data_IF_320144079368
#
_entry.id   IF_320144079368
#
_cell.length_a   1.000
_cell.length_b   1.000
_cell.length_c   1.000
_cell.angle_alpha   90.00
_cell.angle_beta   90.00
_cell.angle_gamma   90.00
#
_symmetry.space_group_name_H-M   'P 1'
#
loop_
_entity.id
_entity.type
_entity.pdbx_description
1 polymer ?
#
# COMPACT_ATOMS: atom_id res chain seq x y z
N UNK A 1 6.21 83.05 -61.68
CA UNK A 1 5.43 82.05 -61.00
C UNK A 1 6.09 81.28 -60.82
N UNK A 2 6.66 80.74 -60.02
CA UNK A 2 7.59 79.66 -59.48
C UNK A 2 6.63 78.06 -59.49
N UNK A 3 6.71 77.10 -60.23
CA UNK A 3 6.41 75.81 -59.85
C UNK A 3 6.83 75.08 -58.49
N UNK A 4 6.00 74.92 -57.37
CA UNK A 4 7.15 74.28 -56.88
C UNK A 4 6.47 72.85 -56.66
N UNK A 5 8.31 72.11 -56.35
CA UNK A 5 8.24 70.74 -56.61
C UNK A 5 7.74 70.08 -54.90
N UNK A 6 7.18 69.28 -55.00
CA UNK A 6 6.31 68.32 -54.26
C UNK A 6 7.11 66.90 -54.05
N UNK A 7 8.50 66.73 -53.67
CA UNK A 7 8.92 65.85 -53.22
C UNK A 7 8.79 64.80 -51.77
N UNK A 8 7.30 64.38 -51.63
CA UNK A 8 6.94 63.30 -50.67
C UNK A 8 8.43 62.59 -49.87
N UNK A 9 8.79 63.26 -49.27
CA UNK A 9 9.48 62.09 -48.64
C UNK A 9 8.90 61.52 -47.55
N UNK A 10 9.19 60.03 -47.70
CA UNK A 10 7.69 59.07 -47.13
C UNK A 10 8.98 58.40 -46.04
N UNK A 11 8.87 59.17 -44.79
CA UNK A 11 9.73 58.71 -43.97
C UNK A 11 9.01 57.25 -43.19
N UNK A 12 10.12 56.18 -43.27
CA UNK A 12 9.82 55.05 -42.93
C UNK A 12 10.37 54.99 -41.61
N UNK A 13 9.25 55.23 -40.46
CA UNK A 13 9.61 55.15 -38.93
C UNK A 13 9.27 53.49 -38.98
N UNK A 14 11.10 52.82 -39.07
CA UNK A 14 10.90 51.42 -38.53
C UNK A 14 10.74 51.86 -37.07
N UNK A 15 9.69 51.09 -36.67
CA UNK A 15 9.52 50.74 -35.33
C UNK A 15 10.42 49.21 -34.74
N UNK A 16 11.19 49.32 -34.77
CA UNK A 16 12.35 48.41 -33.79
C UNK A 16 11.25 47.94 -33.09
N UNK A 17 11.00 46.86 -32.31
CA UNK A 17 10.46 46.79 -31.42
C UNK A 17 11.66 46.26 -30.62
N UNK A 18 11.67 46.99 -29.66
CA UNK A 18 12.94 46.41 -28.85
C UNK A 18 12.40 45.14 -28.08
N UNK A 19 12.99 44.21 -28.13
CA UNK A 19 12.72 42.76 -27.91
C UNK A 19 12.61 43.25 -25.90
N UNK A 20 11.49 42.96 -25.17
CA UNK A 20 11.53 43.23 -23.69
C UNK A 20 12.42 42.46 -23.43
N UNK A 21 13.39 42.66 -22.35
CA UNK A 21 14.17 41.69 -21.58
C UNK A 21 13.39 41.48 -19.82
N UNK A 22 13.20 39.90 -20.38
CA UNK A 22 12.73 39.12 -19.09
C UNK A 22 13.43 39.58 -17.76
N UNK A 23 12.81 40.14 -16.53
CA UNK A 23 13.28 40.53 -15.59
C UNK A 23 13.74 39.71 -14.63
N UNK A 24 15.36 39.23 -14.50
CA UNK A 24 16.01 38.39 -13.59
C UNK A 24 16.44 38.91 -12.84
N UNK A 25 15.99 38.54 -11.61
CA UNK A 25 16.81 39.39 -10.33
C UNK A 25 17.83 38.09 -9.58
N UNK A 26 17.68 36.93 -9.52
CA UNK A 26 18.48 36.09 -9.09
C UNK A 26 19.48 35.95 -9.93
N UNK A 27 20.69 36.00 -9.97
CA UNK A 27 22.14 36.11 -10.61
C UNK A 27 22.54 34.42 -11.29
N UNK A 28 22.02 34.01 -10.21
CA UNK A 28 22.32 32.07 -10.23
C UNK A 28 21.16 31.77 -11.45
N UNK A 29 20.22 32.15 -11.25
CA UNK A 29 19.01 31.84 -12.51
C UNK A 29 19.18 32.47 -13.87
N UNK A 30 19.90 33.70 -13.29
CA UNK A 30 20.00 34.29 -14.84
C UNK A 30 20.99 33.56 -15.53
N UNK A 31 22.39 33.41 -14.99
CA UNK A 31 23.16 32.52 -15.49
C UNK A 31 23.34 30.82 -15.76
N UNK A 32 22.48 30.35 -15.03
CA UNK A 32 21.91 29.35 -15.39
C UNK A 32 20.84 29.41 -16.96
N UNK A 33 20.34 30.34 -16.86
CA UNK A 33 19.50 30.16 -18.09
C UNK A 33 20.52 30.99 -19.14
N UNK A 34 21.43 31.41 -19.32
CA UNK A 34 22.17 32.21 -20.67
C UNK A 34 23.11 30.66 -20.71
N UNK A 35 23.48 30.10 -19.81
CA UNK A 35 24.67 28.85 -20.00
C UNK A 35 23.44 27.61 -20.27
N UNK A 36 22.55 27.38 -20.45
CA UNK A 36 20.81 26.23 -20.51
C UNK A 36 21.59 25.78 -22.10
N UNK A 37 21.59 24.56 -22.31
CA UNK A 37 21.44 23.39 -23.16
C UNK A 37 20.11 22.68 -23.13
N UNK A 38 19.18 23.07 -24.37
CA UNK A 38 19.72 23.70 -26.03
C UNK A 38 19.53 25.03 -25.09
N UNK A 39 20.33 26.03 -25.98
CA UNK A 39 20.31 27.13 -25.94
C UNK A 39 18.98 28.21 -25.96
N UNK A 40 18.83 28.97 -24.95
CA UNK A 40 17.68 29.98 -24.37
C UNK A 40 17.98 31.60 -25.10
N UNK A 41 19.06 32.39 -24.54
CA UNK A 41 19.76 33.14 -25.48
C UNK A 41 20.42 33.17 -26.42
N UNK A 42 19.36 33.06 -27.25
CA UNK A 42 19.71 32.91 -29.00
C UNK A 42 20.14 33.89 -29.85
N UNK A 43 20.38 34.86 -29.54
CA UNK A 43 20.74 36.30 -29.72
C UNK A 43 22.63 36.67 -29.49
N UNK A 44 22.76 35.53 -28.25
CA UNK A 44 24.09 35.77 -27.62
C UNK A 44 24.34 37.19 -27.04
N UNK A 45 23.19 37.56 -26.68
CA UNK A 45 23.57 38.91 -26.13
C UNK A 45 23.62 38.83 -24.18
N UNK A 46 23.67 37.72 -23.73
CA UNK A 46 23.46 37.93 -22.39
C UNK A 46 22.43 38.33 -21.52
N UNK A 47 21.48 38.75 -22.35
CA UNK A 47 19.82 38.68 -21.61
C UNK A 47 19.13 37.54 -22.01
N UNK A 48 17.95 37.83 -21.04
CA UNK A 48 17.20 36.72 -21.99
C UNK A 48 16.25 37.87 -22.53
N UNK A 49 15.15 37.92 -23.83
CA UNK A 49 14.09 38.78 -23.96
C UNK A 49 13.09 37.62 -23.93
N UNK A 50 12.11 38.16 -23.61
CA UNK A 50 10.39 37.84 -23.93
C UNK A 50 10.20 37.03 -25.11
N UNK A 51 10.91 37.08 -26.17
CA UNK A 51 10.58 36.40 -27.63
C UNK A 51 11.05 35.24 -27.61
N UNK A 52 12.85 35.38 -26.44
CA UNK A 52 13.58 33.68 -26.74
C UNK A 52 12.95 33.06 -25.63
N UNK A 53 12.30 33.56 -24.30
CA UNK A 53 11.69 32.76 -23.41
C UNK A 53 9.96 32.31 -24.19
N UNK A 54 9.18 32.26 -24.63
CA UNK A 54 7.97 32.26 -25.58
C UNK A 54 8.42 31.77 -26.17
N UNK A 55 9.19 31.39 -27.12
CA UNK A 55 9.60 30.48 -28.09
C UNK A 55 10.02 29.43 -27.60
N UNK A 56 10.63 29.08 -26.40
CA UNK A 56 11.70 28.19 -26.04
C UNK A 56 10.12 27.22 -25.52
N UNK A 57 9.99 25.91 -26.17
CA UNK A 57 9.27 24.75 -25.48
C UNK A 57 9.80 23.55 -24.95
N UNK A 58 11.42 23.47 -24.67
CA UNK A 58 12.03 22.54 -23.93
C UNK A 58 11.59 22.25 -22.41
N UNK A 59 13.01 21.39 -21.84
CA UNK A 59 12.67 21.18 -20.99
C UNK A 59 13.88 22.59 -20.16
N UNK A 60 13.64 23.01 -18.76
CA UNK A 60 14.54 23.96 -18.21
C UNK A 60 15.13 23.21 -16.77
N UNK A 61 16.58 22.75 -17.36
CA UNK A 61 16.78 22.05 -16.10
C UNK A 61 17.83 23.00 -15.64
N UNK A 62 17.44 23.61 -14.13
CA UNK A 62 18.17 24.52 -12.99
C UNK A 62 18.54 23.54 -11.86
N UNK A 63 18.71 22.75 -11.68
CA UNK A 63 19.14 21.81 -10.22
C UNK A 63 20.26 22.08 -9.71
N UNK A 64 20.82 22.21 -8.79
CA UNK A 64 21.49 22.62 -8.38
C UNK A 64 22.50 23.86 -8.20
N UNK A 65 21.51 24.81 -8.30
CA UNK A 65 22.46 25.96 -9.02
C UNK A 65 22.70 26.85 -8.15
N UNK A 66 22.05 26.78 -6.63
CA UNK A 66 21.98 27.92 -5.41
C UNK A 66 20.87 28.82 -5.54
N UNK A 67 19.93 28.56 -6.61
CA UNK A 67 19.03 29.78 -6.87
C UNK A 67 17.73 29.86 -5.95
N UNK A 68 17.90 31.21 -5.37
CA UNK A 68 16.73 31.82 -4.22
C UNK A 68 15.79 31.58 -5.30
N UNK A 69 15.32 32.53 -6.07
CA UNK A 69 14.22 33.06 -6.81
C UNK A 69 13.96 33.26 -8.46
N UNK A 70 12.97 32.39 -8.63
CA UNK A 70 12.94 31.98 -10.33
C UNK A 70 12.03 33.33 -11.00
N UNK A 71 11.90 34.29 -10.16
CA UNK A 71 11.16 35.64 -10.90
C UNK A 71 11.45 35.56 -12.26
N UNK A 72 10.79 35.93 -13.32
CA UNK A 72 11.23 36.06 -14.48
C UNK A 72 10.75 34.37 -15.23
N UNK A 73 10.57 33.09 -14.47
CA UNK A 73 10.32 31.72 -15.28
C UNK A 73 8.75 31.85 -15.82
N UNK A 74 7.86 33.29 -15.15
CA UNK A 74 6.83 33.11 -15.79
C UNK A 74 6.67 33.36 -17.43
N UNK A 75 7.56 33.77 -17.71
CA UNK A 75 8.17 34.27 -19.47
C UNK A 75 7.82 33.01 -20.71
N UNK A 76 8.15 31.78 -20.00
CA UNK A 76 8.72 31.06 -20.39
C UNK A 76 7.15 29.88 -20.69
N UNK A 77 6.42 30.68 -21.20
CA UNK A 77 4.99 30.23 -21.41
C UNK A 77 4.61 28.55 -22.02
N UNK A 78 5.44 28.10 -22.67
CA UNK A 78 5.59 27.42 -24.35
C UNK A 78 6.15 25.76 -23.72
N UNK A 79 7.07 26.62 -22.14
CA UNK A 79 8.02 25.43 -21.29
C UNK A 79 7.20 24.06 -21.26
N UNK A 80 7.69 22.87 -21.48
CA UNK A 80 7.17 21.34 -21.51
C UNK A 80 7.50 21.09 -19.60
N UNK A 81 8.91 21.65 -19.49
CA UNK A 81 9.31 20.36 -18.38
C UNK A 81 10.35 21.77 -17.98
N UNK A 82 10.15 21.85 -16.23
CA UNK A 82 10.86 22.17 -15.36
C UNK A 82 11.69 21.62 -14.03
N UNK A 83 12.84 21.69 -14.29
CA UNK A 83 13.61 20.82 -13.04
C UNK A 83 14.27 21.86 -12.46
N UNK A 84 14.00 22.03 -10.64
CA UNK A 84 14.41 23.26 -10.06
C UNK A 84 14.72 22.59 -8.99
N UNK A 85 15.19 21.01 -9.03
CA UNK A 85 15.44 20.32 -7.55
C UNK A 85 16.62 20.70 -6.99
N UNK A 86 17.09 20.82 -5.89
CA UNK A 86 18.09 21.08 -4.58
C UNK A 86 18.40 22.36 -5.19
N UNK A 87 17.46 23.59 -4.57
CA UNK A 87 17.87 24.74 -4.59
C UNK A 87 17.20 25.63 -3.13
N UNK A 88 17.12 26.88 -3.20
CA UNK A 88 16.59 27.31 -2.02
C UNK A 88 15.45 28.21 -1.84
N UNK A 89 14.55 27.87 -3.08
CA UNK A 89 13.24 28.30 -3.44
C UNK A 89 12.08 28.35 -2.22
N UNK A 90 11.87 29.50 -1.48
CA UNK A 90 10.55 29.60 -0.75
C UNK A 90 9.56 29.89 -0.91
N UNK A 91 9.58 30.02 -2.59
CA UNK A 91 8.41 30.07 -3.44
C UNK A 91 8.30 29.94 -4.95
N UNK A 92 7.43 29.38 -5.52
CA UNK A 92 7.40 28.78 -7.02
C UNK A 92 6.21 29.11 -7.65
N UNK A 93 6.40 30.03 -8.59
CA UNK A 93 4.97 30.76 -9.51
C UNK A 93 5.06 30.15 -11.07
N UNK A 94 3.93 29.05 -11.21
CA UNK A 94 4.32 28.44 -12.65
C UNK A 94 2.73 28.48 -13.23
N UNK A 95 2.26 29.91 -12.61
CA UNK A 95 0.83 29.91 -13.11
C UNK A 95 0.83 30.68 -14.27
N UNK A 96 1.71 31.09 -15.25
CA UNK A 96 2.15 31.58 -16.70
C UNK A 96 2.26 30.04 -17.85
N UNK A 97 3.24 29.67 -16.45
CA UNK A 97 3.49 28.02 -17.60
C UNK A 97 2.33 27.05 -18.23
N UNK A 98 1.35 27.40 -19.17
CA UNK A 98 0.10 26.40 -18.76
C UNK A 98 0.75 25.23 -19.80
N UNK A 99 1.75 25.28 -20.48
CA UNK A 99 1.73 24.35 -21.52
C UNK A 99 2.84 23.15 -20.51
N UNK A 100 2.91 23.08 -18.88
CA UNK A 100 3.81 22.43 -18.24
C UNK A 100 3.17 20.84 -18.20
N UNK A 101 3.89 19.85 -18.48
CA UNK A 101 4.05 18.74 -18.36
C UNK A 101 4.65 18.12 -17.05
N UNK A 102 6.20 18.39 -16.94
CA UNK A 102 6.54 18.33 -15.87
C UNK A 102 7.23 18.96 -14.96
N UNK A 103 7.08 19.11 -13.89
CA UNK A 103 7.06 19.62 -12.42
C UNK A 103 8.49 18.66 -11.63
N UNK A 104 9.55 19.45 -11.56
CA UNK A 104 10.84 18.68 -10.38
C UNK A 104 11.13 20.44 -9.44
N UNK A 105 10.17 20.39 -8.22
CA UNK A 105 10.75 21.01 -7.65
C UNK A 105 10.96 20.96 -5.93
N UNK A 106 11.33 19.41 -5.88
CA UNK A 106 11.59 18.36 -4.24
C UNK A 106 12.79 19.21 -4.14
N UNK A 107 13.35 19.23 -2.90
CA UNK A 107 14.57 19.70 -2.14
C UNK A 107 15.03 20.67 -2.03
N UNK A 108 13.49 21.74 -1.86
CA UNK A 108 13.88 23.11 -1.64
C UNK A 108 12.79 23.70 -0.21
N UNK A 109 13.05 24.89 0.13
CA UNK A 109 12.29 25.35 1.02
C UNK A 109 10.85 26.16 1.06
N UNK A 110 10.06 25.19 0.05
CA UNK A 110 8.21 25.98 -0.51
C UNK A 110 7.37 25.72 0.79
N UNK A 111 6.38 26.62 1.14
CA UNK A 111 6.02 26.99 2.20
C UNK A 111 4.68 26.39 1.62
N UNK A 112 4.11 26.38 0.11
CA UNK A 112 3.29 26.77 -0.43
C UNK A 112 3.69 26.23 -2.16
N UNK A 113 2.79 25.85 -2.97
CA UNK A 113 2.84 25.48 -4.51
C UNK A 113 1.77 25.64 -4.90
N UNK A 114 1.31 26.01 -6.05
CA UNK A 114 0.14 26.07 -6.76
C UNK A 114 0.05 25.85 -7.81
N UNK A 115 -0.38 24.85 -8.32
CA UNK A 115 -0.02 23.77 -9.43
C UNK A 115 -1.56 24.32 -10.41
N UNK A 116 -2.28 24.33 -9.84
CA UNK A 116 -3.68 24.80 -10.78
C UNK A 116 -3.80 25.53 -11.81
N UNK A 117 -3.35 26.06 -12.53
CA UNK A 117 -2.81 26.81 -13.94
C UNK A 117 -2.02 26.22 -14.80
N UNK A 118 -1.81 24.82 -14.00
CA UNK A 118 -0.72 23.61 -14.93
C UNK A 118 -1.56 22.14 -15.41
N UNK A 119 -2.97 22.71 -16.15
CA UNK A 119 -4.07 21.62 -16.28
C UNK A 119 -2.96 19.86 -17.15
N UNK A 120 -1.94 20.62 -17.77
CA UNK A 120 -1.27 19.41 -18.52
C UNK A 120 -0.32 19.10 -17.74
N UNK A 121 -0.23 19.00 -16.53
CA UNK A 121 1.17 18.22 -15.42
C UNK A 121 0.13 16.95 -15.48
N UNK A 122 1.36 15.63 -15.95
CA UNK A 122 1.55 14.47 -16.00
C UNK A 122 2.72 14.14 -14.39
N UNK A 123 3.82 14.98 -14.47
CA UNK A 123 4.21 14.34 -13.60
C UNK A 123 4.91 15.57 -12.22
N UNK A 124 4.66 15.50 -11.26
CA UNK A 124 4.75 16.04 -10.20
C UNK A 124 6.10 15.73 -9.18
N UNK A 125 6.77 16.03 -9.16
CA UNK A 125 7.85 16.23 -7.70
C UNK A 125 7.73 17.30 -6.94
N UNK A 126 7.34 17.46 -5.35
CA UNK A 126 7.71 18.32 -4.85
C UNK A 126 7.79 17.75 -3.51
N UNK A 127 8.25 16.99 -3.44
CA UNK A 127 8.91 16.18 -2.38
C UNK A 127 10.00 16.96 -1.30
N UNK A 128 10.41 16.70 -0.09
CA UNK A 128 11.43 16.97 0.85
C UNK A 128 11.15 19.14 0.79
N UNK A 129 9.93 19.82 1.08
CA UNK A 129 9.74 21.22 1.19
C UNK A 129 8.80 21.05 2.58
N UNK A 130 7.85 22.15 2.62
CA UNK A 130 7.23 22.64 3.83
C UNK A 130 5.81 22.97 3.79
N UNK A 131 5.47 21.83 2.39
CA UNK A 131 4.00 22.24 2.34
C UNK A 131 3.28 21.87 3.32
N UNK A 132 2.01 22.64 3.77
CA UNK A 132 1.37 22.39 4.04
C UNK A 132 0.08 21.93 4.21
N UNK A 133 -0.38 22.52 2.59
CA UNK A 133 -1.56 22.09 1.49
C UNK A 133 -0.77 21.96 0.43
N UNK A 134 -1.46 20.99 -0.66
CA UNK A 134 -1.10 20.67 -2.18
C UNK A 134 -2.58 20.13 -2.33
N UNK A 135 -3.33 21.23 -3.77
CA UNK A 135 -4.06 21.26 -4.44
C UNK A 135 -3.77 20.58 -5.59
N UNK A 136 -4.07 19.27 -6.28
CA UNK A 136 -4.31 18.73 -7.70
C UNK A 136 -5.04 18.01 -8.26
N UNK A 137 -6.04 19.10 -7.70
CA UNK A 137 -7.84 18.07 -8.21
C UNK A 137 -7.85 19.11 -9.53
N UNK A 138 -7.39 20.09 -9.83
CA UNK A 138 -7.38 20.65 -11.17
C UNK A 138 -6.12 19.79 -12.63
N UNK A 139 -4.88 18.98 -11.89
CA UNK A 139 -4.76 18.12 -13.06
C UNK A 139 -4.90 16.91 -13.20
N UNK A 140 -5.99 16.89 -13.90
CA UNK A 140 -6.81 15.95 -14.42
C UNK A 140 -5.76 14.54 -15.16
N UNK A 141 -4.66 14.82 -15.68
CA UNK A 141 -3.56 14.37 -16.23
C UNK A 141 -2.64 13.87 -15.40
N UNK A 142 -2.66 14.05 -14.45
CA UNK A 142 -1.24 13.48 -13.21
C UNK A 142 -1.43 12.39 -12.79
N UNK A 143 -0.14 11.29 -13.73
CA UNK A 143 -0.21 10.10 -13.64
C UNK A 143 1.27 9.79 -12.66
N UNK A 144 1.96 11.29 -12.17
CA UNK A 144 3.29 10.73 -11.01
C UNK A 144 3.35 11.71 -9.73
N UNK A 145 2.37 11.23 -8.92
CA UNK A 145 2.53 12.49 -7.51
C UNK A 145 3.38 11.80 -7.03
N UNK A 146 4.75 12.71 -6.36
CA UNK A 146 5.29 12.20 -5.09
C UNK A 146 5.49 13.85 -4.08
N UNK A 147 5.17 14.14 -3.31
CA UNK A 147 4.54 14.68 -2.36
C UNK A 147 4.93 14.37 -0.51
N UNK A 148 6.51 13.82 -1.01
CA UNK A 148 6.81 12.95 0.50
C UNK A 148 7.74 14.11 1.57
N UNK A 149 7.80 13.95 2.29
CA UNK A 149 8.58 14.65 2.88
C UNK A 149 7.86 16.03 3.12
N UNK A 150 6.79 16.74 3.33
CA UNK A 150 6.36 17.80 4.08
C UNK A 150 5.44 17.42 5.18
N UNK A 151 4.45 18.28 5.49
CA UNK A 151 3.69 18.68 6.51
C UNK A 151 2.43 18.78 6.50
N UNK A 152 1.69 17.72 5.16
CA UNK A 152 0.26 17.77 4.91
C UNK A 152 -0.10 17.24 5.73
N UNK A 153 -1.83 17.42 6.04
CA UNK A 153 -2.06 17.15 7.19
C UNK A 153 -3.38 16.21 6.26
N UNK A 154 -4.00 16.21 4.62
CA UNK A 154 -4.59 16.11 3.96
C UNK A 154 -3.76 15.84 2.71
N UNK A 155 -4.47 14.68 2.20
CA UNK A 155 -4.39 14.87 -0.01
C UNK A 155 -5.12 14.65 -0.26
N UNK A 156 -6.14 15.39 -1.52
CA UNK A 156 -7.20 15.16 -2.13
C UNK A 156 -6.56 14.60 -3.34
N UNK A 157 -6.34 13.42 -3.97
CA UNK A 157 -6.50 12.92 -5.08
C UNK A 157 -8.28 11.83 -6.10
N UNK A 158 -8.91 12.65 -5.76
CA UNK A 158 -10.39 12.56 -5.94
C UNK A 158 -10.44 12.54 -7.47
N UNK A 159 -9.43 13.52 -8.25
CA UNK A 159 -9.69 13.94 -9.40
C UNK A 159 -8.69 12.89 -10.48
N UNK A 160 -7.51 12.37 -9.74
CA UNK A 160 -6.38 11.89 -10.49
C UNK A 160 -6.81 10.34 -11.01
N UNK A 161 -7.45 10.30 -11.69
CA UNK A 161 -8.10 9.04 -11.68
C UNK A 161 -7.18 8.29 -12.74
N UNK A 162 -5.76 9.05 -13.58
CA UNK A 162 -4.83 8.61 -14.05
C UNK A 162 -3.77 8.30 -13.41
N UNK A 163 -3.82 8.29 -12.13
CA UNK A 163 -2.52 8.02 -11.19
C UNK A 163 -1.83 6.39 -11.11
N UNK A 164 -0.97 6.26 -11.40
CA UNK A 164 0.08 5.07 -11.51
C UNK A 164 0.95 5.49 -10.16
N UNK A 165 1.63 6.01 -10.03
CA UNK A 165 2.54 6.26 -8.66
C UNK A 165 2.12 7.24 -8.11
N UNK A 166 1.97 7.07 -6.39
CA UNK A 166 1.70 7.98 -5.46
C UNK A 166 2.67 7.85 -4.07
N UNK A 167 3.41 8.30 -4.01
CA UNK A 167 4.48 9.01 -2.58
C UNK A 167 3.97 9.84 -1.91
N UNK A 168 3.38 9.95 -1.20
CA UNK A 168 3.04 10.84 0.34
C UNK A 168 3.09 10.40 1.54
N UNK A 169 4.73 9.88 1.31
CA UNK A 169 5.03 9.24 2.78
C UNK A 169 5.58 10.20 3.63
N UNK A 170 6.06 10.03 4.89
CA UNK A 170 6.26 11.49 5.39
C UNK A 170 6.09 12.21 5.58
N UNK A 171 4.47 12.15 6.35
CA UNK A 171 3.63 13.84 5.94
C UNK A 171 2.45 13.54 7.34
N UNK A 172 1.80 14.33 7.73
CA UNK A 172 0.92 14.10 8.97
C UNK A 172 -0.32 13.56 8.33
N UNK A 173 -0.81 13.00 7.09
CA UNK A 173 -2.24 12.44 7.20
C UNK A 173 -2.88 11.88 7.79
N UNK A 174 -3.96 12.23 8.23
CA UNK A 174 -4.78 11.08 8.79
C UNK A 174 -5.80 9.75 8.21
N UNK A 175 -6.26 10.45 7.03
CA UNK A 175 -7.58 10.11 6.01
C UNK A 175 -6.48 9.98 4.38
N UNK A 176 -6.71 8.77 3.92
CA UNK A 176 -6.28 8.86 2.46
C UNK A 176 -7.44 7.75 1.70
N UNK A 177 -7.84 8.66 0.55
CA UNK A 177 -8.88 8.22 -0.05
C UNK A 177 -8.27 7.58 -1.80
N UNK A 178 -8.14 6.42 -1.68
CA UNK A 178 -7.77 6.33 -3.12
C UNK A 178 -8.67 5.74 -4.17
N UNK A 179 -10.14 5.75 -3.54
CA UNK A 179 -11.28 4.60 -4.75
C UNK A 179 -11.25 5.45 -5.82
N UNK A 180 -10.93 6.81 -6.32
CA UNK A 180 -10.34 7.16 -7.44
C UNK A 180 -9.68 6.64 -8.81
N UNK A 181 -8.71 6.48 -8.03
CA UNK A 181 -6.80 6.20 -8.77
C UNK A 181 -7.03 4.56 -9.00
N UNK A 182 -7.81 4.17 -9.81
CA UNK A 182 -7.84 2.62 -9.96
C UNK A 182 -6.96 1.93 -10.72
N UNK A 183 -6.04 3.35 -11.41
CA UNK A 183 -4.79 3.05 -12.02
C UNK A 183 -3.54 2.60 -11.15
N UNK A 184 -3.31 2.79 -9.87
CA UNK A 184 -2.47 3.02 -9.11
C UNK A 184 -1.28 1.69 -9.00
N UNK A 185 -0.17 1.34 -9.55
CA UNK A 185 0.72 0.26 -9.51
C UNK A 185 1.42 0.62 -8.12
N UNK A 186 1.67 1.47 -7.72
CA UNK A 186 2.50 1.70 -6.32
C UNK A 186 1.73 3.15 -5.53
N UNK A 187 1.75 2.81 -4.24
CA UNK A 187 1.46 3.47 -3.20
C UNK A 187 2.52 3.42 -1.91
N UNK A 188 3.48 4.21 -1.51
CA UNK A 188 3.67 4.74 -0.86
C UNK A 188 3.56 6.01 0.41
N UNK A 189 2.71 5.64 1.28
CA UNK A 189 2.32 6.38 2.09
C UNK A 189 2.50 6.20 3.40
N UNK A 190 3.56 5.46 4.05
CA UNK A 190 4.43 5.28 5.30
C UNK A 190 4.89 6.47 5.98
N UNK A 191 4.78 6.27 7.04
CA UNK A 191 5.25 7.78 8.29
C UNK A 191 4.42 8.43 8.29
N UNK A 192 2.51 7.96 7.71
CA UNK A 192 1.87 8.91 8.40
C UNK A 192 1.05 8.93 9.41
N UNK A 193 -0.01 9.27 9.72
CA UNK A 193 -1.14 8.96 11.24
C UNK A 193 -2.51 8.13 10.69
N UNK A 194 -2.57 7.35 9.49
CA UNK A 194 -3.66 6.58 8.68
C UNK A 194 -4.05 5.57 9.87
N UNK A 195 -5.01 5.56 9.99
CA UNK A 195 -6.11 4.67 10.90
C UNK A 195 -6.38 3.26 10.05
N UNK A 196 -7.18 3.83 8.73
CA UNK A 196 -8.04 2.75 7.67
C UNK A 196 -6.83 3.38 6.38
N UNK A 197 -6.66 2.52 5.58
CA UNK A 197 -6.91 2.60 4.33
C UNK A 197 -7.27 1.64 3.40
N UNK A 198 -8.23 2.44 2.46
CA UNK A 198 -9.16 1.40 1.33
C UNK A 198 -8.53 1.33 0.18
N UNK A 199 -7.76 0.12 -0.34
CA UNK A 199 -7.49 -0.24 -1.34
C UNK A 199 -7.81 -1.25 -2.29
N UNK A 200 -9.25 -1.28 -1.63
CA UNK A 200 -9.84 -1.69 -2.69
C UNK A 200 -10.68 -1.62 -4.51
N UNK A 201 -10.63 -2.46 -5.60
CA UNK A 201 -10.10 -1.89 -6.48
C UNK A 201 -8.95 -1.60 -7.03
N UNK A 202 -8.28 -1.36 -6.50
CA UNK A 202 -6.74 -1.01 -7.17
C UNK A 202 -6.07 -2.80 -7.45
N UNK A 203 -6.73 -2.99 -8.79
CA UNK A 203 -6.26 -4.27 -9.56
C UNK A 203 -5.06 -4.48 -10.03
N UNK A 204 -4.31 -3.10 -10.28
CA UNK A 204 -3.25 -3.04 -10.69
C UNK A 204 -2.01 -2.82 -9.58
N UNK A 205 -2.70 -2.79 -8.27
CA UNK A 205 -0.95 -2.66 -7.19
C UNK A 205 -0.35 -3.95 -7.41
N UNK A 206 0.99 -3.47 -7.56
CA UNK A 206 2.41 -4.31 -7.73
C UNK A 206 2.91 -4.15 -5.85
N UNK A 207 3.04 -2.64 -5.73
CA UNK A 207 3.64 -2.65 -4.52
C UNK A 207 2.97 -1.60 -3.27
N UNK A 208 2.74 -1.79 -2.13
CA UNK A 208 2.30 -1.18 -1.07
C UNK A 208 2.95 -0.88 -0.08
N UNK A 209 3.44 0.04 0.50
CA UNK A 209 4.08 0.64 1.43
C UNK A 209 3.17 1.14 2.15
N UNK A 210 2.90 0.94 3.49
CA UNK A 210 1.95 1.76 4.43
C UNK A 210 2.26 1.28 6.02
N UNK A 211 4.16 1.10 5.98
CA UNK A 211 4.76 1.23 7.48
C UNK A 211 4.25 2.23 8.39
N UNK A 212 4.10 2.13 9.41
CA UNK A 212 4.53 3.42 10.75
C UNK A 212 3.49 4.10 10.23
N UNK A 213 2.12 3.54 10.69
CA UNK A 213 0.90 4.38 11.12
C UNK A 213 0.14 3.86 11.81
N UNK A 214 -1.28 3.77 12.30
CA UNK A 214 -2.11 3.10 13.22
C UNK A 214 -3.14 2.66 12.63
N UNK A 215 -2.73 1.63 11.29
CA UNK A 215 -3.69 1.08 11.10
C UNK A 215 -3.78 -0.58 11.78
N UNK A 216 -5.39 -1.04 11.80
CA UNK A 216 -5.69 -2.02 12.80
C UNK A 216 -6.09 -2.87 11.86
N UNK A 217 -6.62 -2.74 10.62
CA UNK A 217 -6.47 -3.79 9.54
C UNK A 217 -5.96 -3.08 8.14
N UNK A 218 -5.99 -4.88 7.07
CA UNK A 218 -5.49 -4.09 6.06
C UNK A 218 -5.98 -5.06 5.04
N UNK A 219 -6.69 -4.89 4.15
CA UNK A 219 -7.63 -5.35 3.38
C UNK A 219 -7.31 -5.71 1.73
N UNK A 220 -6.01 -6.40 1.54
CA UNK A 220 -5.68 -6.62 -0.08
C UNK A 220 -6.13 -7.66 -1.06
N UNK A 221 -7.10 -7.87 -0.52
CA UNK A 221 -7.78 -9.38 -1.18
C UNK A 221 -8.18 -8.62 -2.72
N UNK A 222 -8.38 -7.37 -3.16
CA UNK A 222 -8.75 -6.87 -4.16
C UNK A 222 -7.40 -6.31 -5.00
N UNK A 223 -6.10 -6.92 -4.47
CA UNK A 223 -5.04 -6.40 -5.51
C UNK A 223 -3.99 -7.48 -5.79
N UNK A 224 -4.83 -8.51 -7.17
CA UNK A 224 -4.38 -9.82 -7.12
C UNK A 224 -2.57 -10.01 -8.00
N UNK A 225 -2.28 -8.76 -8.38
CA UNK A 225 -0.74 -8.15 -8.59
C UNK A 225 -0.22 -7.91 -7.46
N UNK A 226 -0.54 -8.01 -6.30
CA UNK A 226 0.52 -7.25 -5.38
C UNK A 226 1.70 -8.22 -5.13
N UNK A 227 3.16 -7.32 -5.63
CA UNK A 227 4.15 -8.35 -5.33
C UNK A 227 5.30 -8.34 -4.06
N UNK A 228 4.47 -6.92 -3.61
CA UNK A 228 5.35 -6.13 -2.20
C UNK A 228 4.48 -5.49 -1.18
N UNK A 229 4.01 -6.47 -0.30
CA UNK A 229 3.67 -5.27 0.85
C UNK A 229 4.64 -5.34 2.18
N UNK A 230 4.46 -3.73 2.42
CA UNK A 230 5.59 -3.19 3.77
C UNK A 230 4.58 -3.03 4.49
N UNK A 231 4.11 -3.57 5.82
CA UNK A 231 2.85 -2.89 6.70
C UNK A 231 3.40 -3.02 7.72
N UNK A 232 4.27 -3.04 8.49
CA UNK A 232 5.38 -3.04 9.32
C UNK A 232 5.22 -1.70 10.42
N UNK A 233 5.10 -2.24 11.93
CA UNK A 233 5.12 -0.74 12.90
C UNK A 233 3.50 -0.61 12.47
N UNK A 234 2.55 -1.16 12.48
CA UNK A 234 0.99 -0.92 12.92
C UNK A 234 0.81 -1.73 13.50
N UNK A 235 -1.32 -1.68 13.72
CA UNK A 235 -0.99 -2.16 14.81
C UNK A 235 -3.00 -3.43 14.19
N UNK A 236 -2.29 -4.45 13.34
CA UNK A 236 -2.90 -5.28 12.41
C UNK A 236 -3.08 -6.68 13.37
N UNK A 237 -4.42 -7.05 13.42
CA UNK A 237 -4.27 -8.33 14.76
C UNK A 237 -4.69 -9.49 13.97
N UNK A 238 -4.95 -9.15 12.23
CA UNK A 238 -5.00 -10.02 11.39
C UNK A 238 -4.80 -9.66 10.17
N UNK A 239 -3.74 -10.69 8.96
CA UNK A 239 -3.60 -10.26 7.80
C UNK A 239 -3.70 -11.30 6.86
N UNK A 240 -4.91 -11.63 5.95
CA UNK A 240 -4.92 -12.57 4.60
C UNK A 240 -4.81 -11.69 3.23
N UNK A 241 -3.51 -13.53 2.94
CA UNK A 241 -3.04 -12.82 1.92
C UNK A 241 -3.42 -13.88 1.13
N UNK A 242 -3.98 -14.82 0.73
CA UNK A 242 -4.83 -15.92 0.36
C UNK A 242 -4.97 -15.17 -1.15
N UNK A 243 -5.32 -14.03 -1.52
CA UNK A 243 -5.68 -13.70 -2.97
C UNK A 243 -4.41 -12.85 -3.80
N UNK A 244 -3.26 -13.04 -3.00
CA UNK A 244 -2.25 -12.19 -3.48
C UNK A 244 -1.17 -13.55 -4.19
N UNK A 245 -1.59 -14.29 -4.97
CA UNK A 245 -0.71 -15.38 -5.56
C UNK A 245 0.72 -15.15 -5.92
N UNK A 246 0.60 -13.80 -6.51
CA UNK A 246 2.04 -12.54 -7.06
C UNK A 246 3.22 -12.05 -5.85
N UNK A 247 2.56 -12.40 -4.78
CA UNK A 247 3.65 -11.86 -3.35
C UNK A 247 5.07 -12.33 -3.42
N UNK A 248 6.23 -12.04 -3.48
CA UNK A 248 7.53 -11.95 -3.46
C UNK A 248 8.02 -11.56 -2.11
N UNK A 249 7.69 -10.22 -1.35
CA UNK A 249 8.21 -9.62 -0.69
C UNK A 249 6.82 -9.22 0.21
N UNK A 250 7.26 -9.95 1.84
CA UNK A 250 6.11 -9.67 3.01
C UNK A 250 7.15 -8.97 4.13
N UNK A 251 6.72 -7.67 4.62
CA UNK A 251 7.37 -7.25 5.49
C UNK A 251 5.80 -6.98 6.63
N UNK A 252 5.31 -7.40 7.29
CA UNK A 252 4.74 -7.28 8.48
C UNK A 252 5.48 -7.45 10.14
N UNK A 253 6.23 -6.96 10.53
CA UNK A 253 6.83 -6.77 11.74
C UNK A 253 6.09 -5.86 12.32
N UNK A 254 6.42 -6.34 14.16
CA UNK A 254 5.70 -5.19 14.67
C UNK A 254 3.87 -5.21 14.51
N UNK A 255 3.56 -5.65 14.96
CA UNK A 255 2.29 -5.78 14.58
C UNK A 255 1.36 -6.08 15.67
N UNK A 256 0.13 -7.03 15.33
CA UNK A 256 -0.59 -7.73 16.31
C UNK A 256 -1.02 -8.99 16.19
N UNK A 257 -0.73 -9.57 14.56
CA UNK A 257 -1.12 -10.69 14.23
C UNK A 257 -0.88 -11.47 15.01
N UNK A 258 -1.69 -12.57 15.02
CA UNK A 258 -1.73 -13.79 16.14
C UNK A 258 -2.00 -15.24 15.26
N UNK A 259 -2.39 -14.95 14.09
CA UNK A 259 -2.30 -16.22 13.24
C UNK A 259 -1.40 -15.38 11.70
N UNK A 260 -0.81 -16.49 10.85
CA UNK A 260 -0.30 -16.13 9.57
C UNK A 260 -0.28 -17.11 8.50
N UNK A 261 -0.84 -17.12 7.89
CA UNK A 261 -1.17 -18.45 6.71
C UNK A 261 -0.67 -17.75 5.32
N UNK A 262 0.20 -18.40 4.81
CA UNK A 262 1.46 -17.43 3.45
C UNK A 262 1.10 -18.76 2.27
N UNK A 263 0.78 -20.38 2.76
CA UNK A 263 0.55 -20.87 1.84
C UNK A 263 0.28 -21.03 0.55
N UNK A 264 -0.70 -20.32 -0.24
CA UNK A 264 -1.34 -19.95 -1.55
C UNK A 264 -0.13 -18.58 -1.16
N UNK A 265 1.12 -18.55 -0.77
CA UNK A 265 1.99 -17.30 -1.63
C UNK A 265 3.29 -17.75 -2.53
N UNK A 266 3.16 -18.76 -3.58
CA UNK A 266 4.05 -19.75 -3.82
C UNK A 266 5.35 -18.83 -4.30
N UNK A 267 5.37 -17.56 -4.28
CA UNK A 267 6.29 -16.58 -5.08
C UNK A 267 7.48 -15.99 -4.01
N UNK A 268 6.50 -16.45 -2.88
CA UNK A 268 7.69 -15.71 -1.28
C UNK A 268 8.97 -15.98 -1.67
N UNK A 269 9.90 -15.11 -1.44
CA UNK A 269 11.42 -14.86 -1.35
C UNK A 269 11.62 -14.53 0.20
N UNK A 270 11.27 -13.41 0.44
CA UNK A 270 11.10 -12.85 1.72
C UNK A 270 9.74 -12.54 2.47
N UNK A 271 10.25 -13.04 4.09
CA UNK A 271 9.05 -12.74 5.04
C UNK A 271 9.46 -11.89 6.04
N UNK A 272 9.34 -10.70 6.54
CA UNK A 272 9.80 -10.48 7.82
C UNK A 272 8.54 -10.10 8.61
N UNK A 273 8.12 -11.13 9.84
CA UNK A 273 6.79 -10.92 10.98
C UNK A 273 7.08 -11.41 12.11
N UNK A 274 8.39 -10.86 12.60
CA UNK A 274 9.17 -10.69 13.95
C UNK A 274 8.30 -9.88 14.49
N UNK A 275 8.05 -9.54 16.01
CA UNK A 275 7.78 -8.55 16.88
C UNK A 275 6.12 -8.33 16.98
N UNK A 276 5.34 -9.77 16.39
CA UNK A 276 3.94 -10.07 16.59
C UNK A 276 3.43 -10.53 17.40
N UNK A 277 2.22 -11.41 17.64
CA UNK A 277 1.74 -12.39 18.82
C UNK A 277 1.26 -13.93 17.91
N UNK A 278 2.21 -14.05 16.97
CA UNK A 278 1.86 -15.13 16.67
C UNK A 278 2.25 -16.91 17.27
N UNK A 279 0.84 -17.52 17.11
CA UNK A 279 0.80 -18.21 17.99
C UNK A 279 1.04 -19.64 16.68
N UNK A 280 0.24 -19.32 15.44
CA UNK A 280 0.40 -20.29 14.68
C UNK A 280 0.81 -19.69 12.88
N UNK A 281 1.91 -20.39 12.39
CA UNK A 281 2.46 -19.87 11.14
C UNK A 281 2.77 -20.70 10.50
N UNK A 282 1.98 -20.80 9.00
CA UNK A 282 2.12 -21.05 8.01
C UNK A 282 2.79 -21.07 7.17
N UNK A 283 3.75 -21.45 6.49
CA UNK A 283 5.00 -20.72 5.28
C UNK A 283 4.89 -22.25 4.30
N UNK A 284 4.32 -23.00 4.52
CA UNK A 284 4.53 -24.33 3.78
C UNK A 284 3.67 -24.09 2.61
N UNK A 285 4.17 -23.25 1.19
CA UNK A 285 3.57 -22.86 -0.13
C UNK A 285 4.60 -23.43 -1.20
N UNK A 286 5.16 -25.25 -0.37
CA UNK A 286 5.65 -25.57 -2.01
C UNK A 286 7.04 -24.91 -2.49
N UNK A 287 7.46 -23.88 -2.13
CA UNK A 287 8.44 -23.61 -2.79
C UNK A 287 9.45 -22.64 -1.64
N UNK A 288 9.54 -23.10 0.19
CA UNK A 288 10.45 -22.93 0.33
C UNK A 288 11.73 -23.00 0.49
N UNK A 289 12.23 -23.52 -0.82
CA UNK A 289 13.32 -23.34 -1.46
C UNK A 289 13.91 -21.62 -1.86
N UNK A 290 12.86 -20.86 -2.13
CA UNK A 290 13.08 -19.67 -2.76
C UNK A 290 13.69 -18.59 -1.98
N UNK A 291 13.77 -18.91 -0.47
CA UNK A 291 14.18 -17.67 0.98
C UNK A 291 15.85 -18.25 0.66
N UNK A 292 16.44 -19.18 -0.05
CA UNK A 292 17.56 -19.04 -0.65
C UNK A 292 18.08 -19.13 -1.93
N UNK A 293 18.11 -17.71 -2.74
CA UNK A 293 18.64 -17.52 -3.88
C UNK A 293 20.44 -17.80 -3.65
N UNK A 294 20.80 -18.55 -4.52
CA UNK A 294 22.34 -19.14 -4.65
C UNK A 294 22.71 -18.37 -5.26
N UNK A 295 22.39 -17.58 -6.15
CA UNK A 295 23.27 -16.79 -7.42
C UNK A 295 22.80 -15.61 -6.82
N UNK A 296 22.15 -15.04 -5.85
CA UNK A 296 21.90 -13.87 -5.31
C UNK A 296 22.03 -13.78 -3.61
N UNK A 297 23.32 -14.14 -2.96
CA UNK A 297 23.71 -13.98 -2.04
C UNK A 297 23.48 -13.05 -0.67
N UNK A 298 23.88 -11.85 -1.61
CA UNK A 298 24.05 -10.65 -1.20
C UNK A 298 22.44 -9.49 -1.38
N UNK A 299 21.63 -10.36 -1.96
CA UNK A 299 20.04 -9.83 -2.45
C UNK A 299 19.21 -9.73 -0.76
N UNK A 300 19.51 -8.34 -0.16
CA UNK A 300 19.11 -7.56 0.89
C UNK A 300 17.79 -8.49 1.34
N UNK A 301 16.45 -8.87 0.48
CA UNK A 301 15.15 -9.25 0.29
C UNK A 301 15.37 -10.87 0.22
N UNK A 302 16.37 -12.04 1.19
CA UNK A 302 16.03 -13.28 0.83
C UNK A 302 16.18 -13.84 2.44
N UNK A 303 14.83 -14.54 2.82
CA UNK A 303 14.98 -14.66 4.31
C UNK A 303 13.45 -15.14 5.23
N UNK A 304 13.49 -15.43 5.82
CA UNK A 304 12.52 -16.15 6.92
C UNK A 304 12.37 -15.59 8.74
N UNK A 305 12.18 -14.29 9.01
CA UNK A 305 12.23 -13.43 10.36
C UNK A 305 11.10 -13.62 11.48
N UNK A 306 10.65 -14.14 11.77
CA UNK A 306 9.94 -14.55 12.86
C UNK A 306 10.09 -14.19 14.01
N UNK A 307 11.04 -14.12 14.59
CA UNK A 307 11.63 -13.92 16.30
C UNK A 307 10.67 -13.09 16.60
N UNK A 308 10.79 -12.89 18.19
CA UNK A 308 10.43 -12.00 18.89
C UNK A 308 8.53 -12.43 19.12
N UNK A 309 8.41 -13.44 18.45
CA UNK A 309 6.85 -14.49 18.68
C UNK A 309 6.64 -15.01 19.70
N UNK A 310 6.62 -15.07 21.17
CA UNK A 310 7.09 -15.75 22.00
C UNK A 310 6.21 -17.27 22.31
N UNK A 311 5.36 -16.81 21.79
CA UNK A 311 4.04 -17.60 21.61
C UNK A 311 4.13 -18.92 20.52
N UNK A 312 4.80 -18.26 19.52
CA UNK A 312 4.75 -19.32 18.49
C UNK A 312 5.86 -20.59 18.76
N UNK A 313 5.24 -22.24 18.57
CA UNK A 313 6.17 -23.10 19.18
C UNK A 313 6.30 -23.94 17.83
N UNK A 314 6.19 -23.39 16.99
CA UNK A 314 6.11 -24.55 15.43
C UNK A 314 5.95 -23.48 14.68
N UNK A 315 6.76 -23.41 13.03
CA UNK A 315 6.70 -22.89 12.18
C UNK A 315 6.18 -24.26 11.34
N UNK A 316 4.85 -24.10 9.88
CA UNK A 316 4.49 -25.33 9.23
C UNK A 316 5.45 -24.59 7.69
N UNK A 317 6.18 -25.87 7.56
CA UNK A 317 7.06 -25.79 6.63
C UNK A 317 6.97 -27.02 5.25
N UNK A 318 7.51 -26.69 4.43
CA UNK A 318 7.20 -27.69 3.18
C UNK A 318 7.76 -29.29 3.64
N UNK A 319 9.52 -29.04 4.15
CA UNK A 319 10.62 -29.87 4.08
C UNK A 319 10.77 -30.04 5.50
N UNK A 320 10.85 -30.03 7.08
CA UNK A 320 11.39 -29.71 8.31
C UNK A 320 12.84 -30.35 8.22
N UNK A 321 13.40 -31.11 7.25
CA UNK A 321 14.79 -31.95 7.15
C UNK A 321 15.21 -30.78 6.26
N UNK A 322 14.85 -30.72 5.16
CA UNK A 322 15.48 -29.74 4.48
C UNK A 322 15.84 -28.35 5.48
N UNK A 323 14.43 -27.54 5.71
CA UNK A 323 14.33 -26.36 6.46
C UNK A 323 15.98 -26.29 7.31
N UNK A 324 15.73 -27.21 8.44
CA UNK A 324 16.62 -27.58 9.36
C UNK A 324 18.25 -27.91 9.04
N UNK A 325 18.18 -28.14 7.61
CA UNK A 325 19.95 -28.32 7.44
C UNK A 325 20.06 -27.25 6.54
N UNK A 326 19.35 -26.04 6.13
CA UNK A 326 19.67 -24.86 5.00
C UNK A 326 19.45 -23.77 5.39
N UNK A 327 18.70 -23.71 6.55
CA UNK A 327 17.84 -22.04 7.20
C UNK A 327 18.40 -22.19 8.29
N UNK A 328 20.15 -21.95 8.16
CA UNK A 328 20.95 -21.97 9.56
C UNK A 328 21.82 -20.46 9.11
N UNK A 329 21.62 -19.76 8.33
CA UNK A 329 22.50 -18.37 8.11
C UNK A 329 21.39 -17.20 9.09
N UNK A 330 21.89 -17.13 10.32
CA UNK A 330 21.20 -16.43 11.67
C UNK A 330 20.78 -15.36 11.30
N UNK A 331 21.31 -14.73 10.26
CA UNK A 331 20.95 -13.09 10.04
C UNK A 331 20.09 -13.00 8.81
N UNK A 332 19.46 -14.76 8.13
CA UNK A 332 18.58 -14.60 7.16
C UNK A 332 17.17 -15.43 7.68
N UNK A 333 17.59 -16.04 8.59
CA UNK A 333 16.73 -17.10 9.26
C UNK A 333 16.63 -16.97 10.85
N UNK A 334 15.36 -16.49 11.07
CA UNK A 334 15.25 -16.26 12.63
C UNK A 334 13.73 -16.81 13.31
N UNK A 335 13.91 -17.15 14.12
CA UNK A 335 12.63 -17.71 14.63
C UNK A 335 12.95 -18.06 16.59
N UNK A 336 11.67 -17.64 16.90
CA UNK A 336 11.84 -17.98 18.95
C UNK A 336 12.84 -18.96 19.06
N UNK A 337 12.85 -18.79 20.53
CA UNK A 337 13.64 -19.73 21.10
C UNK A 337 12.58 -21.16 21.20
N UNK A 338 13.08 -21.98 21.29
CA UNK A 338 12.34 -22.83 21.36
C UNK A 338 11.43 -23.55 20.33
N UNK A 339 11.06 -22.86 19.22
CA UNK A 339 10.06 -23.00 17.75
C UNK A 339 11.05 -24.33 17.24
N UNK A 340 9.96 -24.70 16.32
CA UNK A 340 10.70 -25.67 15.51
C UNK A 340 10.17 -25.51 13.90
N UNK A 341 11.17 -25.33 13.21
CA UNK A 341 10.35 -25.82 11.67
C UNK A 341 10.15 -27.21 11.89
N UNK A 342 8.83 -27.60 11.09
CA UNK A 342 8.44 -28.83 11.32
C UNK A 342 6.83 -28.80 10.61
N UNK A 343 6.15 -29.89 10.93
CA UNK A 343 4.73 -30.01 9.66
C UNK A 343 3.36 -29.23 11.08
N UNK A 344 4.15 -29.27 12.00
CA UNK A 344 3.03 -28.24 13.21
C UNK A 344 1.49 -29.31 13.14
N UNK A 345 1.87 -31.07 13.41
CA UNK A 345 0.68 -31.70 13.84
C UNK A 345 0.48 -31.10 15.21
N UNK A 346 -1.18 -30.46 15.31
CA UNK A 346 -1.48 -30.17 16.33
C UNK A 346 -1.96 -30.91 17.37
N UNK A 347 -0.62 -31.24 18.43
CA UNK A 347 -1.44 -32.48 19.50
C UNK A 347 -2.59 -31.54 19.77
N UNK A 348 -3.63 -31.64 19.97
CA UNK A 348 -4.78 -31.36 20.54
C UNK A 348 -4.54 -30.83 22.04
N UNK A 349 -4.27 -29.17 21.63
CA UNK A 349 -3.91 -28.55 23.73
C UNK A 349 -5.35 -28.91 24.32
N UNK A 350 -5.13 -29.09 25.32
CA UNK A 350 -6.39 -29.51 26.38
C UNK A 350 -7.46 -27.45 26.41
N UNK A 351 -6.92 -26.51 25.77
CA UNK A 351 -7.44 -24.84 25.91
C UNK A 351 -8.11 -24.77 24.58
N UNK A 352 -7.95 -25.83 23.87
CA UNK A 352 -8.92 -26.03 22.52
C UNK A 352 -10.22 -26.14 23.07
N UNK A 353 -10.61 -26.73 24.12
CA UNK A 353 -11.74 -27.67 24.31
C UNK A 353 -12.05 -26.27 25.58
N UNK A 354 -11.70 -25.34 25.42
CA UNK A 354 -12.40 -24.12 26.49
C UNK A 354 -12.68 -23.59 24.76
N UNK A 355 -13.12 -23.74 24.00
CA UNK A 355 -14.23 -22.65 23.12
C UNK A 355 -15.38 -23.86 22.67
N UNK A 356 -15.52 -24.65 23.39
CA UNK A 356 -16.43 -25.85 23.50
C UNK A 356 -17.76 -25.78 24.16
N UNK A 357 -17.79 -24.63 25.27
CA UNK A 357 -19.14 -24.45 25.83
C UNK A 357 -20.05 -23.30 25.45
N UNK A 358 -20.82 -23.84 24.18
CA UNK A 358 -21.62 -23.36 23.59
C UNK A 358 -23.29 -24.35 23.64
N UNK A 359 -22.69 -25.82 23.50
CA UNK A 359 -23.65 -26.33 23.92
C UNK A 359 -23.23 -27.71 25.02
N UNK A 360 -24.48 -27.33 25.61
CA UNK A 360 -24.69 -28.43 26.79
C UNK A 360 -26.19 -29.13 26.59
N UNK A 361 -25.29 -30.70 26.94
CA UNK A 361 -26.20 -31.73 26.08
C UNK A 361 -26.47 -32.76 27.71
N UNK A 362 -28.03 -33.17 27.59
CA UNK A 362 -27.70 -33.73 28.71
C UNK A 362 -29.69 -34.81 28.51
N UNK A 363 -29.71 -35.38 28.99
CA UNK A 363 -29.06 -36.42 29.75
C UNK A 363 -27.78 -37.31 29.04
N UNK A 364 -26.73 -37.41 29.08
CA UNK A 364 -25.32 -38.15 28.69
C UNK A 364 -24.86 -38.86 29.59
N UNK A 365 -24.84 -40.28 29.37
CA UNK A 365 -25.81 -40.90 28.88
C UNK A 365 -27.20 -40.37 28.37
N UNK A 366 -27.60 -41.05 27.28
CA UNK A 366 -28.90 -40.85 27.11
C UNK A 366 -29.89 -42.01 27.00
N UNK A 367 -31.21 -42.55 27.74
CA UNK A 367 -31.91 -43.30 27.43
C UNK A 367 -32.92 -43.13 25.80
N UNK A 368 -33.88 -42.75 26.07
CA UNK A 368 -34.49 -42.23 24.82
C UNK A 368 -34.76 -40.87 24.32
N UNK A 369 -34.33 -39.76 24.60
CA UNK A 369 -33.81 -38.26 24.45
C UNK A 369 -32.63 -37.96 24.45
N UNK A 370 -32.24 -36.98 23.99
CA UNK A 370 -31.00 -35.78 24.63
C UNK A 370 -31.83 -34.21 24.31
N UNK A 371 -31.28 -33.71 25.06
CA UNK A 371 -31.98 -32.06 25.06
C UNK A 371 -30.36 -31.26 24.92
N UNK A 372 -30.44 -30.29 23.70
CA UNK A 372 -28.94 -29.58 23.20
C UNK A 372 -29.82 -28.07 24.13
N UNK A 373 -28.62 -27.80 24.75
CA UNK A 373 -29.12 -26.19 25.31
C UNK A 373 -28.05 -25.44 24.42
N UNK A 374 -28.17 -24.59 24.24
CA UNK A 374 -27.59 -23.42 23.39
C UNK A 374 -27.00 -22.42 24.25
N UNK A 375 -25.55 -21.98 25.01
CA UNK A 375 -25.86 -21.17 26.20
C UNK A 375 -25.43 -19.65 25.48
N UNK A 376 -25.47 -19.70 23.86
CA UNK A 376 -25.22 -18.30 22.99
C UNK A 376 -26.58 -17.56 22.56
N UNK A 377 -27.48 -18.53 22.14
CA UNK A 377 -28.89 -18.06 21.16
C UNK A 377 -29.52 -19.15 21.48
N UNK A 378 -30.91 -18.47 22.16
CA UNK A 378 -32.37 -19.29 22.25
C UNK A 378 -32.81 -19.46 21.14
N UNK A 379 -32.85 -18.71 20.07
CA UNK A 379 -33.98 -18.56 19.47
C UNK A 379 -33.53 -19.34 17.73
N UNK A 380 -32.69 -19.99 17.96
CA UNK A 380 -31.68 -20.09 16.04
C UNK A 380 -32.46 -21.40 16.03
N UNK A 381 -33.07 -22.07 14.76
CA UNK A 381 -33.08 -23.64 14.53
C UNK A 381 -31.71 -24.63 14.65
N UNK A 382 -31.75 -25.52 15.77
CA UNK A 382 -30.77 -26.45 15.74
C UNK A 382 -30.76 -27.36 14.88
N UNK A 383 -29.76 -27.80 14.24
CA UNK A 383 -29.83 -29.26 13.12
C UNK A 383 -28.72 -30.06 13.56
N UNK A 384 -28.59 -31.02 13.48
CA UNK A 384 -28.15 -32.44 14.07
C UNK A 384 -27.85 -33.39 13.36
N UNK A 385 -26.41 -34.25 13.17
CA UNK A 385 -26.32 -35.45 12.33
C UNK A 385 -25.66 -35.92 13.66
N UNK A 386 -25.99 -37.58 13.75
CA UNK A 386 -25.80 -38.83 14.84
C UNK A 386 -24.67 -39.75 13.23
N UNK A 387 -23.78 -39.93 14.52
CA UNK A 387 -22.57 -40.82 13.37
C UNK A 387 -22.38 -42.29 14.45
N UNK A 388 -22.25 -43.25 13.53
CA UNK A 388 -21.39 -44.48 14.69
C UNK A 388 -19.96 -44.19 14.74
N UNK A 389 -19.43 -45.34 15.65
CA UNK A 389 -17.97 -44.90 15.54
C UNK A 389 -17.16 -45.32 14.76
N UNK A 390 -17.59 -45.52 13.67
CA UNK A 390 -16.90 -45.95 12.49
C UNK A 390 -16.91 -44.18 11.43
N UNK A 391 -18.17 -43.44 11.87
CA UNK A 391 -17.68 -42.40 11.29
C UNK A 391 -19.27 -42.75 9.77
N UNK A 392 -20.22 -43.46 9.97
CA UNK A 392 -21.03 -44.06 9.10
C UNK A 392 -22.51 -43.14 9.55
N UNK A 393 -22.68 -42.19 8.88
CA UNK A 393 -23.57 -41.11 9.35
C UNK A 393 -25.40 -42.03 9.48
N UNK A 394 -26.03 -42.21 10.89
CA UNK A 394 -27.08 -42.90 11.17
C UNK A 394 -28.34 -42.04 11.17
N UNK A 395 -28.31 -41.14 11.47
CA UNK A 395 -29.96 -39.85 11.59
C UNK A 395 -29.09 -38.16 11.06
N UNK A 396 -29.80 -37.68 10.27
CA UNK A 396 -30.16 -36.41 10.29
C UNK A 396 -30.99 -35.77 10.04
N UNK A 397 -30.97 -34.31 11.31
CA UNK A 397 -32.61 -33.63 10.86
C UNK A 397 -32.46 -32.40 11.90
N UNK A 398 -33.46 -31.70 12.26
CA UNK A 398 -33.50 -30.25 13.15
C UNK A 398 -33.99 -31.34 14.26
N UNK A 399 -33.27 -30.48 15.54
CA UNK A 399 -34.11 -30.50 16.48
C UNK A 399 -35.39 -29.58 17.03
N UNK A 400 -36.48 -30.67 18.08
CA UNK A 400 -37.44 -29.35 18.08
C UNK A 400 -37.54 -28.27 18.70
N UNK A 401 -38.46 -27.23 18.89
CA UNK A 401 -37.92 -26.01 19.77
C UNK A 401 -37.72 -26.11 21.03
N UNK A 402 -37.72 -26.87 21.60
CA UNK A 402 -37.18 -26.81 22.81
C UNK A 402 -35.60 -27.87 23.21
N UNK A 403 -34.96 -28.01 21.79
CA UNK A 403 -33.55 -28.38 21.52
C UNK A 403 -33.40 -30.18 21.93
N UNK A 404 -35.35 -30.41 21.90
CA UNK A 404 -34.81 -32.30 22.40
C UNK A 404 -34.98 -32.73 20.70
N UNK A 405 -34.25 -34.11 21.14
CA UNK A 405 -33.67 -35.08 19.61
C UNK A 405 -34.39 -36.37 20.50
N UNK A 406 -34.97 -37.00 19.61
CA UNK A 406 -35.12 -38.56 19.78
C UNK A 406 -34.18 -39.48 19.30
N UNK A 407 -33.68 -40.02 20.65
CA UNK A 407 -32.34 -41.17 20.35
C UNK A 407 -33.14 -43.12 20.75
N UNK A 408 -34.38 -42.43 20.94
CA UNK A 408 -34.61 -44.35 21.66
C UNK A 408 -34.25 -45.02 20.61
N UNK A 409 -34.25 -45.28 19.05
CA UNK A 409 -33.88 -45.94 18.16
C UNK A 409 -32.48 -46.27 17.66
N UNK A 410 -31.57 -45.85 18.42
CA UNK A 410 -30.39 -45.74 18.21
C UNK A 410 -30.08 -47.36 19.40
N UNK A 411 -29.49 -48.48 19.57
CA UNK A 411 -28.75 -49.50 20.00
C UNK A 411 -27.56 -49.04 21.19
N UNK A 412 -27.81 -49.28 21.77
CA UNK A 412 -26.82 -49.00 23.19
C UNK A 412 -25.24 -49.35 22.60
N UNK A 413 -24.70 -48.01 23.04
CA UNK A 413 -23.05 -48.01 22.23
C UNK A 413 -22.35 -46.00 22.31
N UNK A 414 -21.41 -46.28 21.94
CA UNK A 414 -20.87 -44.42 21.47
C UNK A 414 -21.19 -44.35 20.15
N UNK A 415 -21.92 -42.74 20.00
CA UNK A 415 -21.87 -42.20 19.02
C UNK A 415 -21.64 -41.03 18.73
N UNK A 416 -21.07 -40.25 17.89
CA UNK A 416 -21.02 -38.75 17.51
C UNK A 416 -22.19 -38.04 16.94
N UNK A 417 -22.37 -37.44 17.64
CA UNK A 417 -23.44 -35.93 17.41
C UNK A 417 -22.91 -34.79 17.25
N UNK A 418 -23.26 -34.22 15.74
CA UNK A 418 -22.56 -33.21 15.09
C UNK A 418 -23.91 -32.28 15.28
N UNK A 419 -23.55 -31.21 15.83
CA UNK A 419 -24.50 -30.07 16.10
C UNK A 419 -24.39 -28.48 15.39
N UNK A 420 -25.75 -28.02 14.57
CA UNK A 420 -25.13 -26.59 14.31
C UNK A 420 -26.04 -25.59 14.07
N UNK A 421 -26.04 -24.60 15.00
CA UNK A 421 -26.93 -23.66 15.32
C UNK A 421 -26.68 -22.31 13.53
N UNK A 422 -28.26 -22.34 12.81
CA UNK A 422 -27.98 -21.22 12.12
C UNK A 422 -27.24 -21.57 11.07
N UNK A 423 -25.82 -20.82 10.25
CA UNK A 423 -24.69 -20.96 10.04
C UNK A 423 -23.58 -20.82 10.07
N UNK A 424 -23.28 -21.19 10.89
CA UNK A 424 -22.38 -21.21 12.29
C UNK A 424 -21.53 -22.50 11.88
N UNK A 425 -20.11 -22.86 12.36
CA UNK A 425 -19.74 -24.51 11.84
C UNK A 425 -20.44 -25.32 12.89
N UNK A 426 -20.10 -26.66 12.43
CA UNK A 426 -20.34 -27.52 13.52
C UNK A 426 -20.15 -28.10 14.31
N UNK A 427 -20.55 -28.49 15.47
CA UNK A 427 -20.02 -28.86 16.94
C UNK A 427 -19.99 -30.10 16.96
N UNK A 428 -19.25 -30.98 17.57
CA UNK A 428 -19.21 -32.12 17.64
C UNK A 428 -18.96 -32.55 18.69
N UNK A 429 -19.58 -33.41 19.38
CA UNK A 429 -19.83 -34.40 20.46
C UNK A 429 -20.00 -35.77 21.03
N UNK A 430 -19.10 -36.54 22.05
CA UNK A 430 -19.34 -37.91 22.08
C UNK A 430 -20.80 -38.35 22.62
N UNK A 431 -21.80 -39.02 21.99
CA UNK A 431 -23.10 -39.34 22.23
C UNK A 431 -22.91 -40.83 23.43
N UNK A 432 -23.12 -41.13 23.79
CA UNK A 432 -23.57 -42.49 24.83
C UNK A 432 -25.00 -42.68 25.31
N UNK A 433 -25.79 -43.95 24.85
CA UNK A 433 -26.44 -44.67 24.46
C UNK A 433 -26.63 -45.66 25.44
N UNK A 434 -27.12 -45.54 26.63
CA UNK A 434 -27.59 -46.73 27.62
C UNK A 434 -28.66 -47.71 27.31
#
# INVERSE_FOLDING_TARGET
>A
MMKNLLLSFGLLAGITAMAQNVNIPDPNFKNALLSHSPVIDTNGDGEIQTTEAQSFTGAINIMNKNIYNLTGIEAFVNMKELRVSNNHLSSLNTNQNTALETLYCNNNILTGLNVNNNPNLAFLDCSNNQLTTLDVTHNLNLSYLACSSNHLTQLDISKNAVLDYLNCQNNYITELDTSSCLNLTMLHCQYNQLTTLNVSGLLYLTGLQCFHNSLTQIDVSSSPALSSLICFENQLTALNLSNNPELKVLECSHNLITELNLSNNIKLSFVSANDNQLTSFNIANGNNNLFMDPNEPNYPYNGLIVDNNNNLTCIKVDNPVYSNANWTDPLRFKKPAGAIWGTCTATLNVNDIQQKESFKIYPNPAQDFITIQDSKKQNETLKYEIFDGSGRLLKKDKALSNGKINVSNLEKGTYILQIQSGNEPKYSVKLIKN
#
